data_IF_687494560058
#
_entry.id   IF_687494560058
#
_cell.length_a   1.000
_cell.length_b   1.000
_cell.length_c   1.000
_cell.angle_alpha   90.00
_cell.angle_beta   90.00
_cell.angle_gamma   90.00
#
_symmetry.space_group_name_H-M   'P 1'
#
loop_
_entity.id
_entity.type
_entity.pdbx_description
1 polymer ?
#
# COMPACT_ATOMS: atom_id res chain seq x y z
N UNK A 1 -29.94 8.83 8.59
CA UNK A 1 -29.90 8.31 9.50
C UNK A 1 -28.90 6.52 8.36
N UNK A 2 -27.59 6.30 8.89
CA UNK A 2 -26.79 4.71 8.07
C UNK A 2 -27.93 3.62 9.08
N UNK A 3 -28.85 2.99 8.98
CA UNK A 3 -28.81 1.68 9.34
C UNK A 3 -27.75 1.34 9.65
N UNK A 4 -27.25 1.01 11.24
CA UNK A 4 -25.95 0.20 11.75
C UNK A 4 -27.07 -1.97 11.08
N UNK A 5 -25.67 -2.49 10.87
CA UNK A 5 -26.10 -3.57 10.52
C UNK A 5 -25.39 -4.25 11.45
N UNK A 6 -26.26 -5.73 11.61
CA UNK A 6 -25.52 -7.01 12.46
C UNK A 6 -24.02 -7.42 11.92
N UNK A 7 -23.39 -7.54 12.57
CA UNK A 7 -22.08 -8.59 12.83
C UNK A 7 -22.65 -9.55 11.48
N UNK A 8 -23.69 -10.89 12.21
CA UNK A 8 -24.43 -11.75 10.95
C UNK A 8 -24.90 -11.21 9.92
N UNK A 9 -26.10 -9.80 9.75
CA UNK A 9 -26.26 -9.57 8.81
C UNK A 9 -25.09 -8.92 7.79
N UNK A 10 -23.93 -7.99 8.31
CA UNK A 10 -22.72 -7.59 7.86
C UNK A 10 -21.73 -9.42 7.00
N UNK A 11 -21.94 -10.21 7.59
CA UNK A 11 -20.79 -11.46 7.05
C UNK A 11 -21.79 -11.87 6.01
N UNK A 12 -23.01 -12.41 6.30
CA UNK A 12 -23.62 -13.38 5.08
C UNK A 12 -24.11 -12.35 3.75
N UNK A 13 -23.75 -10.88 3.58
CA UNK A 13 -24.18 -9.78 2.90
C UNK A 13 -22.74 -9.59 2.12
N UNK A 14 -21.48 -9.47 2.94
CA UNK A 14 -20.23 -8.99 2.38
C UNK A 14 -19.19 -10.37 2.05
N UNK A 15 -19.03 -11.06 3.18
CA UNK A 15 -18.58 -12.47 2.81
C UNK A 15 -18.05 -12.80 2.11
N UNK A 16 -16.66 -13.59 0.94
CA UNK A 16 -16.83 -14.07 0.41
C UNK A 16 -15.39 -15.17 0.76
N UNK A 17 -15.88 -16.17 0.34
CA UNK A 17 -14.36 -17.60 -0.06
C UNK A 17 -13.70 -17.02 -1.79
N UNK A 18 -12.48 -16.83 -1.59
CA UNK A 18 -11.68 -16.54 -2.20
C UNK A 18 -11.10 -17.64 -3.07
N UNK A 19 -10.89 -18.34 -2.76
CA UNK A 19 -10.02 -19.83 -3.07
C UNK A 19 -10.93 -20.02 -4.26
N UNK A 20 -9.66 -20.57 -5.89
CA UNK A 20 -10.07 -20.58 -6.47
C UNK A 20 -10.70 -19.67 -7.23
N UNK A 21 -10.24 -18.13 -6.56
CA UNK A 21 -10.60 -17.26 -7.46
C UNK A 21 -9.27 -16.36 -8.42
N UNK A 22 -8.36 -17.21 -8.17
CA UNK A 22 -6.96 -16.64 -8.65
C UNK A 22 -6.30 -15.68 -7.57
N UNK A 23 -6.91 -15.35 -6.46
CA UNK A 23 -6.51 -14.75 -5.31
C UNK A 23 -4.90 -15.03 -4.90
N UNK A 24 -4.16 -14.09 -5.03
CA UNK A 24 -2.31 -14.57 -4.69
C UNK A 24 -2.75 -14.89 -3.15
N UNK A 25 -3.67 -13.58 -2.14
CA UNK A 25 -3.43 -13.96 -1.25
C UNK A 25 -3.69 -15.34 -0.48
N UNK A 26 -4.81 -16.29 -1.22
CA UNK A 26 -5.66 -17.61 -0.97
C UNK A 26 -4.68 -18.70 -1.60
N UNK A 27 -4.97 -18.47 -2.98
CA UNK A 27 -4.58 -19.33 -3.87
C UNK A 27 -2.85 -19.50 -4.09
N UNK A 28 -2.23 -18.50 -3.51
CA UNK A 28 -0.91 -18.18 -3.62
C UNK A 28 0.02 -19.32 -2.19
N UNK A 29 -0.58 -19.52 -1.41
CA UNK A 29 0.09 -19.95 0.00
C UNK A 29 0.61 -21.22 -0.35
N UNK A 30 0.24 -22.16 -1.38
CA UNK A 30 1.23 -23.19 -1.13
C UNK A 30 2.29 -22.78 -2.04
N UNK A 31 2.57 -22.28 -3.20
CA UNK A 31 3.53 -21.51 -4.08
C UNK A 31 4.40 -20.86 -2.56
N UNK A 32 3.92 -19.80 -2.24
CA UNK A 32 5.19 -19.10 -1.61
C UNK A 32 5.28 -19.80 -0.33
N UNK A 33 4.52 -20.55 0.68
CA UNK A 33 4.42 -20.99 2.02
C UNK A 33 5.25 -22.57 1.87
N UNK A 34 4.62 -23.11 0.99
CA UNK A 34 4.42 -24.95 0.89
C UNK A 34 3.93 -25.29 1.59
N UNK A 35 2.81 -24.71 2.25
CA UNK A 35 1.08 -25.39 2.38
C UNK A 35 0.19 -24.19 2.24
N UNK A 36 -0.88 -25.02 2.46
CA UNK A 36 -2.64 -24.42 2.40
C UNK A 36 -2.47 -24.23 3.32
N UNK A 37 -2.53 -24.99 4.81
CA UNK A 37 -2.84 -25.34 5.99
C UNK A 37 -2.35 -24.30 6.76
N UNK A 38 -2.67 -22.94 6.59
CA UNK A 38 -2.48 -21.67 7.28
C UNK A 38 -3.61 -20.50 7.30
N UNK A 39 -3.71 -19.86 7.82
CA UNK A 39 -4.53 -18.52 7.43
C UNK A 39 -3.58 -17.47 7.15
N UNK A 40 -4.40 -16.84 5.97
CA UNK A 40 -3.24 -16.12 4.86
C UNK A 40 -3.79 -14.76 5.78
N UNK A 41 -2.74 -13.76 6.49
CA UNK A 41 -2.13 -12.70 6.50
C UNK A 41 -1.26 -11.85 6.23
N UNK A 42 -0.56 -12.29 4.63
CA UNK A 42 0.34 -11.70 4.28
C UNK A 42 0.09 -10.58 3.42
N UNK A 43 -1.09 -10.59 2.86
CA UNK A 43 -1.94 -9.64 1.80
C UNK A 43 -2.79 -8.75 2.51
N UNK A 44 -2.58 -7.85 2.20
CA UNK A 44 -3.63 -6.72 3.08
C UNK A 44 -4.86 -6.34 2.10
N UNK A 45 -5.25 -7.37 1.42
CA UNK A 45 -6.73 -7.14 0.73
C UNK A 45 -7.67 -8.14 1.44
N UNK A 46 -9.29 -7.72 1.46
CA UNK A 46 -10.09 -7.91 2.19
C UNK A 46 -10.86 -8.94 1.39
N UNK A 47 -11.94 -10.06 2.33
CA UNK A 47 -12.48 -10.81 1.78
C UNK A 47 -13.86 -10.72 2.02
N UNK A 48 -13.64 -10.02 1.46
CA UNK A 48 -15.54 -9.18 1.62
C UNK A 48 -15.54 -8.12 0.59
N UNK A 49 -16.91 -7.93 -0.26
CA UNK A 49 -17.29 -7.29 -1.30
C UNK A 49 -17.27 -6.07 -1.01
N UNK A 50 -16.95 -5.52 -2.01
CA UNK A 50 -16.88 -3.88 -2.06
C UNK A 50 -18.41 -3.43 -1.74
N UNK A 51 -18.18 -2.17 -1.62
CA UNK A 51 -20.21 -1.55 -1.32
C UNK A 51 -20.46 -1.36 -2.93
N UNK A 52 -22.01 -1.75 -3.04
CA UNK A 52 -22.52 -1.76 -4.15
C UNK A 52 -22.51 -0.68 -4.77
N UNK A 53 -22.40 0.68 -4.30
CA UNK A 53 -21.82 2.18 -4.86
C UNK A 53 -20.99 1.66 -5.58
N UNK A 54 -19.64 0.87 -5.30
CA UNK A 54 -18.58 0.94 -6.28
C UNK A 54 -18.87 -0.01 -7.35
N UNK A 55 -19.56 -1.10 -6.99
CA UNK A 55 -19.65 -2.22 -8.16
C UNK A 55 -20.16 -1.30 -9.15
N UNK A 56 -21.79 -0.66 -9.21
CA UNK A 56 -22.93 0.03 -9.55
C UNK A 56 -21.77 1.13 -10.85
N UNK A 57 -20.98 1.85 -10.46
CA UNK A 57 -20.32 2.68 -10.93
C UNK A 57 -18.94 2.12 -12.18
N UNK A 58 -18.29 1.04 -11.60
CA UNK A 58 -17.87 -0.20 -12.37
C UNK A 58 -18.65 -0.72 -13.40
N UNK A 59 -19.76 -0.70 -12.95
CA UNK A 59 -21.26 -1.88 -13.86
C UNK A 59 -21.11 -0.74 -15.08
N UNK A 60 -21.54 0.37 -14.75
CA UNK A 60 -22.18 1.85 -15.54
C UNK A 60 -20.72 1.90 -17.21
N UNK A 61 -19.64 1.56 -16.07
CA UNK A 61 -18.46 2.05 -16.95
C UNK A 61 -18.47 1.07 -18.22
N UNK A 62 -18.53 -0.36 -17.68
CA UNK A 62 -18.16 -1.26 -18.38
C UNK A 62 -19.48 -1.34 -19.82
N UNK A 63 -20.70 -1.34 -19.12
CA UNK A 63 -21.14 -0.91 -20.31
C UNK A 63 -21.22 0.34 -21.27
N UNK A 64 -20.92 1.14 -20.64
CA UNK A 64 -20.35 1.77 -22.18
C UNK A 64 -19.31 1.51 -22.94
N UNK A 65 -18.54 0.79 -22.50
CA UNK A 65 -17.94 -0.47 -23.60
C UNK A 65 -16.73 0.02 -24.26
N UNK A 66 -16.39 1.51 -24.53
CA UNK A 66 -15.39 2.35 -25.13
C UNK A 66 -14.26 2.49 -23.87
N UNK A 67 -13.08 1.57 -24.07
CA UNK A 67 -11.91 1.58 -23.05
C UNK A 67 -10.80 2.44 -23.69
N UNK A 68 -10.58 3.97 -23.50
CA UNK A 68 -9.85 4.23 -24.04
C UNK A 68 -9.04 5.67 -23.30
N UNK A 69 -8.17 6.23 -23.68
CA UNK A 69 -7.20 7.19 -22.86
C UNK A 69 -8.44 8.30 -21.61
N UNK A 70 -8.75 8.14 -20.35
CA UNK A 70 -9.02 8.78 -20.03
C UNK A 70 -8.25 10.29 -19.06
N UNK A 71 -9.05 11.01 -18.88
CA UNK A 71 -8.96 12.32 -17.86
C UNK A 71 -8.94 12.04 -16.54
N UNK A 72 -8.21 12.58 -15.52
CA UNK A 72 -8.61 12.27 -14.66
C UNK A 72 -9.69 13.21 -13.94
N UNK A 73 -10.76 13.37 -13.64
CA UNK A 73 -11.66 14.40 -13.05
C UNK A 73 -11.60 15.32 -12.29
N UNK A 74 -12.11 16.45 -12.32
CA UNK A 74 -11.87 17.85 -11.48
C UNK A 74 -12.20 16.98 -9.75
N UNK A 75 -13.38 16.50 -9.97
CA UNK A 75 -14.04 15.43 -8.86
C UNK A 75 -13.35 14.30 -8.08
N UNK A 76 -12.23 13.94 -8.74
CA UNK A 76 -11.09 12.73 -8.06
C UNK A 76 -10.33 13.82 -7.15
N UNK A 77 -9.74 14.33 -7.75
CA UNK A 77 -9.31 15.36 -6.75
C UNK A 77 -9.58 16.15 -5.78
N UNK A 78 -10.87 16.54 -5.61
CA UNK A 78 -11.27 16.95 -4.55
C UNK A 78 -12.23 16.22 -3.36
N UNK A 79 -12.71 15.04 -3.97
CA UNK A 79 -12.77 14.34 -3.17
C UNK A 79 -11.57 13.60 -2.07
N UNK A 80 -10.94 13.12 -2.80
CA UNK A 80 -9.70 12.64 -2.39
C UNK A 80 -8.74 14.38 -0.97
N UNK A 81 -8.90 15.21 -1.85
CA UNK A 81 -8.59 16.21 -0.72
C UNK A 81 -9.34 16.62 0.39
N UNK A 82 -10.48 16.46 0.40
CA UNK A 82 -12.03 16.49 1.11
C UNK A 82 -11.65 15.21 2.16
N UNK A 83 -11.43 13.77 1.61
CA UNK A 83 -11.53 12.66 2.57
C UNK A 83 -10.27 12.69 3.30
N UNK A 84 -9.09 13.43 2.82
CA UNK A 84 -7.51 14.01 3.89
C UNK A 84 -8.31 14.84 5.06
N UNK A 85 -8.70 15.99 4.59
CA UNK A 85 -9.19 16.76 5.56
C UNK A 85 -9.75 16.31 6.75
N UNK A 86 -10.83 15.39 6.25
CA UNK A 86 -11.52 15.00 7.17
C UNK A 86 -11.41 14.25 8.00
N UNK A 87 -10.83 13.15 7.54
CA UNK A 87 -10.21 12.01 8.09
C UNK A 87 -8.89 12.05 9.15
N UNK A 88 -7.83 13.50 8.06
CA UNK A 88 -6.51 13.58 8.88
C UNK A 88 -6.22 14.61 9.47
N UNK A 89 -6.98 15.64 9.30
CA UNK A 89 -6.74 17.35 9.55
C UNK A 89 -5.85 17.78 8.28
N UNK A 90 -5.82 16.96 7.29
CA UNK A 90 -4.50 16.96 6.06
C UNK A 90 -5.55 17.74 4.75
N UNK A 91 -4.80 18.84 4.33
CA UNK A 91 -5.45 19.65 3.38
C UNK A 91 -4.36 19.71 2.44
N UNK A 92 -3.74 18.51 1.38
CA UNK A 92 -3.17 19.23 0.62
C UNK A 92 -3.49 20.01 -0.88
N UNK A 93 -2.83 20.89 -1.44
CA UNK A 93 -3.04 21.04 -2.38
C UNK A 93 -3.01 20.39 -3.46
N UNK A 94 -4.21 21.09 -5.09
CA UNK A 94 -4.55 19.57 -5.76
C UNK A 94 -3.22 19.99 -7.00
N UNK A 95 -1.49 20.71 -6.73
CA UNK A 95 -1.05 20.62 -7.68
C UNK A 95 0.32 19.81 -7.17
N UNK A 96 -0.13 19.12 -5.85
CA UNK A 96 0.88 18.22 -5.21
C UNK A 96 0.52 17.08 -5.55
N UNK A 97 -0.89 16.72 -6.19
CA UNK A 97 -1.15 15.47 -6.14
C UNK A 97 -0.94 14.94 -7.37
N UNK A 98 -0.48 13.56 -7.66
CA UNK A 98 0.21 12.73 -9.09
C UNK A 98 -0.67 11.72 -8.90
N UNK A 99 -1.38 11.36 -9.75
CA UNK A 99 -1.62 9.63 -9.71
C UNK A 99 -0.75 8.86 -10.25
N UNK A 100 -1.26 8.15 -9.63
CA UNK A 100 0.07 6.27 -9.90
C UNK A 100 -1.10 5.54 -9.82
N UNK A 101 -0.34 4.16 -10.87
CA UNK A 101 -1.39 2.84 -10.59
C UNK A 101 -1.20 1.91 -9.46
N UNK A 102 -0.69 2.92 -8.50
CA UNK A 102 -0.04 1.87 -6.90
C UNK A 102 1.12 2.45 -6.34
N UNK A 103 1.06 1.66 -5.08
CA UNK A 103 2.12 2.13 -4.36
C UNK A 103 3.44 1.55 -4.69
N UNK A 104 3.58 0.54 -4.89
CA UNK A 104 4.97 0.12 -5.08
C UNK A 104 5.03 0.46 -6.81
N UNK A 105 4.67 0.42 -7.62
CA UNK A 105 5.22 1.38 -9.00
C UNK A 105 5.33 2.81 -8.63
N UNK A 106 5.35 2.94 -7.61
CA UNK A 106 5.61 4.69 -6.97
C UNK A 106 6.85 4.57 -6.83
N UNK A 107 7.00 3.50 -5.60
CA UNK A 107 8.27 3.59 -5.07
C UNK A 107 9.43 3.45 -6.15
N UNK A 108 9.62 2.89 -7.41
CA UNK A 108 10.47 2.55 -8.37
C UNK A 108 10.49 3.90 -9.41
N UNK A 109 9.35 4.46 -9.49
CA UNK A 109 9.32 6.12 -9.53
C UNK A 109 9.93 6.89 -9.38
N UNK A 110 10.16 7.09 -7.37
CA UNK A 110 10.71 7.61 -6.84
C UNK A 110 12.11 7.40 -6.56
N UNK A 111 12.44 5.98 -6.34
CA UNK A 111 14.41 5.69 -6.67
C UNK A 111 14.90 5.99 -8.04
N UNK A 112 13.84 5.71 -9.13
CA UNK A 112 14.23 6.77 -10.16
C UNK A 112 14.38 7.55 -10.51
N UNK A 113 13.85 8.62 -9.98
CA UNK A 113 13.94 10.01 -10.16
C UNK A 113 14.23 10.77 -8.90
N UNK A 114 14.53 9.66 -8.00
CA UNK A 114 15.96 10.70 -7.06
C UNK A 114 16.85 9.99 -6.93
N UNK A 115 17.34 8.92 -7.22
CA UNK A 115 18.89 8.41 -6.91
C UNK A 115 19.23 7.41 -8.05
N UNK A 116 20.58 7.52 -8.11
CA UNK A 116 21.36 6.60 -9.01
C UNK A 116 21.43 5.25 -8.71
N UNK A 117 21.48 3.98 -9.64
CA UNK A 117 22.23 2.60 -9.63
C UNK A 117 23.39 2.87 -8.65
N UNK A 118 23.61 1.97 -7.81
CA UNK A 118 24.57 1.62 -6.27
C UNK A 118 23.91 2.69 -5.07
N UNK A 119 23.09 3.72 -5.25
CA UNK A 119 22.86 4.38 -4.07
C UNK A 119 22.34 3.90 -2.98
N UNK A 120 22.54 4.31 -1.54
CA UNK A 120 22.19 3.52 -0.70
C UNK A 120 20.76 4.05 0.05
N UNK A 121 19.74 3.47 0.44
CA UNK A 121 18.59 3.69 0.58
C UNK A 121 18.02 3.12 2.09
N UNK A 122 18.54 3.97 2.82
CA UNK A 122 17.59 3.73 4.61
C UNK A 122 16.03 3.12 4.54
N UNK A 123 16.40 2.34 5.04
CA UNK A 123 15.01 1.06 5.19
C UNK A 123 14.62 1.00 6.62
N UNK A 124 13.33 1.17 7.57
CA UNK A 124 12.91 1.38 8.55
C UNK A 124 12.40 -0.26 8.56
N UNK A 125 13.39 -1.28 9.34
CA UNK A 125 12.71 -2.41 9.89
C UNK A 125 12.00 -3.01 11.28
N UNK A 126 10.99 -3.21 11.37
CA UNK A 126 10.29 -4.74 10.29
C UNK A 126 9.37 -3.79 9.38
N UNK A 127 9.61 -4.15 8.01
CA UNK A 127 8.54 -3.24 7.20
C UNK A 127 7.88 -4.20 6.03
N UNK A 128 7.16 -3.87 4.98
CA UNK A 128 6.29 -4.44 4.28
C UNK A 128 7.72 -4.78 3.00
N UNK A 129 7.18 -6.14 2.48
CA UNK A 129 9.42 -6.82 1.59
C UNK A 129 9.16 -6.39 0.86
N UNK A 130 8.09 -5.15 0.01
CA UNK A 130 8.73 -4.44 -1.30
C UNK A 130 9.59 -3.74 -1.04
N UNK A 131 9.41 -3.06 0.26
CA UNK A 131 10.82 -1.96 0.47
C UNK A 131 11.79 -2.48 0.62
N UNK A 132 12.59 -3.61 0.37
CA UNK A 132 13.39 -4.22 0.53
C UNK A 132 13.81 -4.75 -0.54
N UNK A 133 12.91 -5.16 -1.67
CA UNK A 133 13.23 -5.57 -3.09
C UNK A 133 13.31 -4.40 -3.96
N UNK A 134 12.25 -3.47 -3.95
CA UNK A 134 12.02 -2.39 -4.54
C UNK A 134 13.85 -1.41 -5.39
N UNK A 135 14.41 -1.18 -4.05
CA UNK A 135 15.85 -0.76 -4.27
C UNK A 135 16.77 -2.08 -4.77
N UNK A 136 16.77 -3.16 -4.48
CA UNK A 136 17.53 -4.16 -4.62
C UNK A 136 17.34 -4.64 -6.32
N UNK A 137 15.72 -4.61 -6.84
CA UNK A 137 15.57 -5.02 -8.30
C UNK A 137 15.93 -3.70 -9.62
N UNK A 138 16.02 -2.21 -8.49
CA UNK A 138 16.31 -1.48 -9.52
C UNK A 138 18.27 -1.13 -9.12
N UNK A 139 18.59 -1.91 -8.92
CA UNK A 139 19.89 -1.62 -8.81
C UNK A 139 20.85 -0.54 -7.57
N UNK A 140 19.96 -0.37 -6.44
CA UNK A 140 20.07 0.11 -5.04
C UNK A 140 20.64 -0.15 -3.59
N UNK A 141 21.39 0.03 -2.78
CA UNK A 141 21.38 -1.36 -1.82
C UNK A 141 20.37 -1.19 -0.71
N UNK A 142 19.71 -1.39 0.01
CA UNK A 142 19.08 -1.34 0.99
C UNK A 142 20.32 -1.54 2.05
N UNK A 143 19.63 -0.17 3.16
CA UNK A 143 20.66 -0.24 4.31
C UNK A 143 19.65 -0.22 5.47
N UNK A 144 19.14 -1.42 5.97
CA UNK A 144 18.07 -1.32 7.11
C UNK A 144 18.87 -0.76 8.84
N UNK A 145 18.04 0.12 8.99
CA UNK A 145 17.48 0.41 10.55
C UNK A 145 16.87 0.24 11.56
N UNK A 146 16.66 -0.88 12.19
CA UNK A 146 15.56 -1.19 13.46
C UNK A 146 14.72 -0.75 14.09
N UNK A 147 13.92 -0.58 13.67
CA UNK A 147 12.43 0.15 15.00
C UNK A 147 13.11 -0.49 16.74
N UNK A 148 12.85 -0.10 17.33
CA UNK A 148 13.19 -0.45 18.69
C UNK A 148 11.98 -0.67 19.28
N UNK A 149 11.68 -1.44 20.33
CA UNK A 149 10.33 -1.60 20.70
C UNK A 149 10.62 -1.12 22.41
N UNK A 150 9.31 -0.62 22.54
CA UNK A 150 9.30 -0.72 24.45
C UNK A 150 8.70 -1.70 25.04
N UNK A 151 8.66 -1.27 26.72
CA UNK A 151 8.09 -2.21 26.74
C UNK A 151 6.51 -2.45 26.85
N UNK A 152 6.09 -1.91 26.41
CA UNK A 152 4.82 -1.89 26.10
C UNK A 152 4.24 -2.18 24.55
N UNK A 153 5.30 -2.80 24.12
CA UNK A 153 5.18 -3.61 22.72
C UNK A 153 4.92 -2.44 21.42
N UNK A 154 5.31 -1.46 21.98
CA UNK A 154 5.04 0.26 20.91
C UNK A 154 6.27 0.06 19.84
N UNK A 155 6.44 -0.29 18.57
CA UNK A 155 7.17 0.27 17.73
C UNK A 155 8.24 1.75 17.77
N UNK A 156 9.28 2.33 17.75
CA UNK A 156 9.37 3.70 17.31
C UNK A 156 10.74 3.99 16.52
N UNK A 157 11.39 4.47 16.10
CA UNK A 157 12.54 5.02 15.34
C UNK A 157 13.69 4.93 16.04
N UNK A 158 14.95 4.52 16.25
CA UNK A 158 16.38 4.34 16.57
C UNK A 158 16.91 5.41 16.15
N UNK A 159 16.84 6.86 16.58
CA UNK A 159 17.27 7.82 15.65
C UNK A 159 18.90 7.83 15.77
N UNK A 160 19.59 7.45 16.84
CA UNK A 160 20.71 6.76 17.00
C UNK A 160 21.33 6.15 15.84
N UNK A 161 20.37 4.81 15.45
CA UNK A 161 21.23 4.37 14.25
C UNK A 161 20.89 4.63 12.98
N UNK A 162 19.70 5.17 12.91
CA UNK A 162 19.72 6.11 11.88
C UNK A 162 20.73 6.97 11.14
N UNK A 163 20.84 7.76 12.40
CA UNK A 163 22.01 8.87 12.48
C UNK A 163 23.07 8.01 12.33
N UNK A 164 23.62 7.08 12.57
CA UNK A 164 25.16 6.51 12.50
C UNK A 164 24.86 6.29 10.62
N UNK A 165 23.65 4.94 10.42
CA UNK A 165 23.32 4.58 9.00
C UNK A 165 24.07 5.67 8.54
N UNK A 166 23.75 7.12 8.20
CA UNK A 166 23.53 8.10 7.15
C UNK A 166 25.18 8.64 7.75
N UNK A 167 25.74 8.61 8.21
CA UNK A 167 27.29 8.60 8.50
C UNK A 167 27.88 7.77 7.49
N UNK A 168 27.84 6.72 8.21
CA UNK A 168 28.63 5.36 7.61
C UNK A 168 28.58 5.08 5.88
N UNK A 169 26.90 5.35 5.38
CA UNK A 169 26.73 4.36 4.04
C UNK A 169 26.75 5.68 3.15
N UNK A 170 26.40 7.11 3.33
CA UNK A 170 26.25 7.86 2.12
C UNK A 170 25.16 8.07 1.71
N UNK A 171 24.21 7.89 2.50
CA UNK A 171 22.83 7.52 1.99
C UNK A 171 22.24 8.52 1.03
N UNK A 172 21.06 7.91 -0.05
CA UNK A 172 20.57 9.06 -1.15
C UNK A 172 19.28 9.36 -0.94
N UNK A 173 18.83 8.12 0.29
CA UNK A 173 17.01 8.28 0.19
C UNK A 173 16.64 7.66 1.35
N UNK A 174 15.62 8.31 2.71
CA UNK A 174 14.80 7.76 3.11
C UNK A 174 14.06 7.25 3.28
N UNK A 175 13.38 5.65 3.38
CA UNK A 175 12.33 5.51 3.39
C UNK A 175 11.55 5.79 5.09
N UNK A 176 10.76 6.55 5.37
CA UNK A 176 9.91 7.01 6.52
C UNK A 176 8.57 6.65 6.66
#
# INVERSE_FOLDING_TARGET
MSQTITKEEFLSRYALDRRGSNSIKWDGLKQRFRTDDVIPMWVADMDFKVPETVTAALTERINHGAFGYALISPTYHQTFIDWLTRHHGYTPKKNWLRFTSGTITTLFWILHAFTKPKDNILILSPVYYPFYSTPQDTGRTPICSELKQDKTGRFYINFDDVETKIKEHNLSLIHI
#
